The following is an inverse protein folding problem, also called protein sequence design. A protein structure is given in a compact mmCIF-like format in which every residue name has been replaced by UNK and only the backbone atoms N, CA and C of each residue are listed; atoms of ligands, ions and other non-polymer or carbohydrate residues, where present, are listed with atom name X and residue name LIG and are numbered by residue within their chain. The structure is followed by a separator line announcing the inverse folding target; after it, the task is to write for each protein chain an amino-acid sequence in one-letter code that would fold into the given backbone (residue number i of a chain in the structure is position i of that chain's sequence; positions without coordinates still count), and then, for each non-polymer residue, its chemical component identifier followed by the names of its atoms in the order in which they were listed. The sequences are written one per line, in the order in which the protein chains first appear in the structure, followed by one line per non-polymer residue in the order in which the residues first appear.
data_IF_318018214501
#
_entry.id   IF_318018214501
#
_cell.length_a   1.000
_cell.length_b   1.000
_cell.length_c   1.000
_cell.angle_alpha   90.00
_cell.angle_beta   90.00
_cell.angle_gamma   90.00
#
_symmetry.space_group_name_H-M   'P 1'
#
loop_
_entity.id
_entity.type
_entity.pdbx_description
1 polymer ?
#
# COMPACT_ATOMS: atom_id res chain seq x y z
N UNK A 1 6.05 -1.97 9.02
CA UNK A 1 6.73 -2.10 7.77
C UNK A 1 7.33 -0.95 8.02
N UNK A 2 8.27 0.40 7.39
CA UNK A 2 8.82 1.58 7.14
C UNK A 2 8.96 1.46 6.05
N UNK A 3 7.85 2.31 5.22
CA UNK A 3 8.20 2.60 3.77
C UNK A 3 8.49 4.06 4.22
N UNK A 4 9.59 4.12 3.07
CA UNK A 4 10.38 5.62 2.93
C UNK A 4 9.54 6.31 1.88
N UNK A 5 9.07 7.76 2.83
CA UNK A 5 7.59 8.19 2.15
C UNK A 5 7.96 9.32 1.26
N UNK A 6 7.78 8.91 0.14
CA UNK A 6 8.66 10.18 -0.95
C UNK A 6 8.21 11.32 -0.88
N UNK A 7 6.93 12.10 -0.75
CA UNK A 7 6.83 13.27 -0.45
C UNK A 7 7.63 14.12 0.69
N UNK A 8 9.12 13.48 1.21
CA UNK A 8 9.57 13.85 2.15
C UNK A 8 11.08 13.57 1.64
N UNK A 9 11.15 12.38 1.27
CA UNK A 9 12.78 11.83 1.17
C UNK A 9 12.81 10.84 -0.79
N UNK A 10 11.69 11.61 -1.61
CA UNK A 10 11.65 11.11 -3.27
C UNK A 10 12.46 9.84 -3.61
N UNK A 11 13.49 9.69 -3.69
CA UNK A 11 13.57 8.41 -4.16
C UNK A 11 14.85 7.70 -3.27
N UNK A 12 15.28 8.86 -2.23
CA UNK A 12 16.34 7.88 -1.11
C UNK A 12 15.61 7.14 0.09
N UNK A 13 16.40 6.45 0.32
CA UNK A 13 16.19 5.87 1.55
C UNK A 13 17.57 5.52 2.75
N UNK A 14 18.00 6.41 2.53
CA UNK A 14 19.22 6.61 3.37
C UNK A 14 18.76 6.77 5.07
N UNK A 15 17.28 7.55 5.63
CA UNK A 15 16.90 7.57 6.72
C UNK A 15 16.33 5.92 6.92
N UNK A 16 15.41 5.17 6.34
CA UNK A 16 15.01 4.41 6.66
C UNK A 16 16.47 3.23 6.69
N UNK A 17 17.77 2.83 6.58
CA UNK A 17 18.21 2.05 6.54
C UNK A 17 18.87 2.68 7.71
N UNK A 18 18.75 3.69 8.40
CA UNK A 18 19.53 4.44 9.15
C UNK A 18 18.87 3.85 10.76
N UNK A 19 17.20 4.03 10.55
CA UNK A 19 16.35 3.02 11.41
C UNK A 19 16.36 1.85 11.37
N UNK A 20 16.48 1.05 10.37
CA UNK A 20 16.49 -0.38 10.39
C UNK A 20 17.95 -0.43 11.05
N UNK A 21 19.02 -0.31 10.79
CA UNK A 21 20.47 -0.15 11.52
C UNK A 21 20.26 -0.59 13.11
N UNK A 22 19.69 0.92 14.00
CA UNK A 22 19.41 0.85 15.20
C UNK A 22 18.36 -0.38 15.99
N UNK A 23 17.34 -0.44 14.82
CA UNK A 23 16.37 -1.70 15.40
C UNK A 23 15.72 -2.75 14.42
N UNK A 24 16.77 -3.46 13.85
CA UNK A 24 16.53 -4.25 13.33
C UNK A 24 15.38 -5.46 13.02
N UNK A 25 14.74 -5.89 14.24
CA UNK A 25 14.07 -6.62 14.41
C UNK A 25 12.37 -5.75 14.38
N UNK A 26 12.32 -4.37 14.23
CA UNK A 26 11.08 -3.94 14.23
C UNK A 26 10.43 -3.30 12.65
N UNK A 27 11.72 -3.67 11.95
CA UNK A 27 10.56 -2.60 10.95
C UNK A 27 11.66 -3.45 9.34
N UNK A 28 10.68 -4.11 8.69
CA UNK A 28 10.63 -4.11 7.33
C UNK A 28 10.73 -3.25 6.47
N UNK A 29 11.53 -3.06 5.40
CA UNK A 29 11.91 -1.74 4.68
C UNK A 29 11.58 -1.63 3.47
N UNK A 30 11.07 -0.56 2.99
CA UNK A 30 10.12 -1.00 1.55
C UNK A 30 10.34 0.90 1.03
N UNK A 31 11.03 1.34 -0.46
CA UNK A 31 11.61 2.32 -0.86
C UNK A 31 10.58 2.24 -2.59
N UNK A 32 10.26 3.75 -2.76
CA UNK A 32 9.83 4.10 -3.84
C UNK A 32 10.95 3.83 -5.39
N UNK A 33 10.52 3.29 -6.21
CA UNK A 33 11.73 3.37 -7.41
C UNK A 33 11.47 4.15 -8.39
N UNK A 34 12.85 5.23 -9.21
CA UNK A 34 11.76 5.91 -10.21
C UNK A 34 12.21 4.96 -11.83
N UNK A 35 11.20 4.79 -12.09
CA UNK A 35 10.77 4.18 -13.55
C UNK A 35 11.98 4.97 -14.93
N UNK A 36 11.89 6.06 -14.55
CA UNK A 36 12.63 6.80 -15.65
C UNK A 36 14.46 6.34 -15.34
N UNK A 37 14.79 6.13 -14.65
CA UNK A 37 16.26 5.12 -14.41
C UNK A 37 16.38 4.00 -15.15
N UNK A 38 17.44 4.33 -16.01
CA UNK A 38 18.31 2.73 -17.21
C UNK A 38 18.03 1.76 -16.49
N UNK A 39 18.93 2.03 -15.08
CA UNK A 39 19.24 0.55 -14.52
C UNK A 39 18.50 0.34 -13.55
N UNK A 40 17.32 1.36 -13.35
CA UNK A 40 16.35 0.49 -12.14
C UNK A 40 16.02 -1.00 -11.64
N UNK A 41 15.92 -1.55 -12.51
CA UNK A 41 15.57 -3.32 -11.89
C UNK A 41 16.73 -3.45 -11.73
N UNK A 42 18.25 -3.28 -12.15
CA UNK A 42 19.19 -3.25 -11.11
C UNK A 42 18.93 -2.82 -9.81
N UNK A 43 19.14 -1.66 -9.49
CA UNK A 43 18.81 -1.14 -8.95
C UNK A 43 18.02 -1.79 -7.25
N UNK A 44 16.19 -2.44 -7.86
CA UNK A 44 15.68 -3.20 -7.20
C UNK A 44 16.04 -4.59 -6.90
N UNK A 45 17.08 -5.02 -7.85
CA UNK A 45 17.99 -6.41 -7.53
C UNK A 45 18.93 -6.05 -6.15
N UNK A 46 19.66 -4.70 -6.26
CA UNK A 46 20.25 -4.89 -5.17
C UNK A 46 19.68 -3.95 -3.89
N UNK A 47 18.50 -3.53 -3.83
CA UNK A 47 17.78 -3.42 -2.88
C UNK A 47 17.39 -4.82 -2.16
N UNK A 48 16.82 -5.66 -2.93
CA UNK A 48 16.56 -6.90 -2.54
C UNK A 48 17.53 -7.51 -1.58
N UNK A 49 18.97 -7.15 -1.94
CA UNK A 49 19.75 -7.87 -0.74
C UNK A 49 20.34 -7.10 0.61
N UNK A 50 19.56 -6.43 0.83
CA UNK A 50 20.26 -5.41 1.93
C UNK A 50 19.29 -6.49 2.91
N UNK A 51 19.81 -6.58 4.17
CA UNK A 51 18.76 -7.33 5.26
C UNK A 51 17.77 -6.21 5.85
N UNK A 52 16.60 -6.63 5.87
CA UNK A 52 15.65 -5.77 6.39
C UNK A 52 14.45 -5.09 5.06
N UNK A 53 15.08 -5.80 3.77
CA UNK A 53 14.21 -5.45 2.95
C UNK A 53 13.26 -6.12 2.69
N UNK A 54 12.03 -5.64 2.36
CA UNK A 54 10.56 -6.88 1.96
C UNK A 54 9.84 -6.50 0.90
N UNK A 55 9.95 -4.95 0.24
CA UNK A 55 9.85 -5.02 -0.97
C UNK A 55 9.83 -3.86 -1.44
N UNK A 56 9.48 -3.18 -2.96
CA UNK A 56 9.78 -2.28 -3.24
C UNK A 56 8.23 -1.11 -3.86
N UNK A 57 8.40 -0.04 -3.99
CA UNK A 57 7.30 0.73 -4.67
C UNK A 57 7.32 1.21 -6.04
N UNK A 58 6.46 1.73 -6.52
CA UNK A 58 6.07 2.69 -7.56
C UNK A 58 5.05 3.59 -7.54
N UNK A 59 5.34 5.16 -7.77
CA UNK A 59 4.70 5.99 -8.03
C UNK A 59 3.97 6.37 -9.13
N UNK A 60 2.86 5.71 -9.29
CA UNK A 60 1.57 5.58 -10.02
C UNK A 60 0.33 7.01 -10.24
N UNK A 61 0.67 7.87 -8.93
CA UNK A 61 -0.35 8.41 -8.89
C UNK A 61 -0.81 9.70 -9.89
N UNK A 62 -2.03 10.20 -9.81
CA UNK A 62 -2.61 10.92 -11.01
C UNK A 62 -1.64 11.51 -11.79
N UNK A 63 -0.58 12.08 -11.36
CA UNK A 63 0.80 12.98 -12.34
C UNK A 63 1.28 12.30 -12.85
N UNK A 64 1.85 10.95 -12.68
CA UNK A 64 2.50 10.36 -13.27
C UNK A 64 2.24 9.92 -15.26
N UNK A 65 3.25 10.35 -15.62
CA UNK A 65 3.74 10.16 -16.93
C UNK A 65 4.12 8.51 -17.62
N UNK A 66 4.51 7.56 -16.66
CA UNK A 66 4.46 6.31 -16.73
C UNK A 66 3.46 5.66 -17.00
N UNK A 67 3.42 4.69 -18.21
CA UNK A 67 2.63 3.51 -18.34
C UNK A 67 2.71 2.45 -18.13
N UNK A 68 2.01 1.24 -18.11
CA UNK A 68 1.94 0.14 -17.72
C UNK A 68 3.07 -0.39 -18.69
N UNK A 69 3.07 -0.11 -20.15
CA UNK A 69 3.93 -0.32 -21.02
C UNK A 69 5.89 -0.57 -20.52
N UNK A 70 5.74 1.27 -19.88
CA UNK A 70 6.99 1.97 -19.48
C UNK A 70 8.01 0.87 -18.79
N UNK A 71 9.32 1.18 -19.77
CA UNK A 71 10.56 -0.26 -19.67
C UNK A 71 10.82 -0.51 -18.51
N UNK A 72 10.97 0.75 -17.38
CA UNK A 72 11.15 0.74 -16.52
C UNK A 72 10.14 0.27 -15.45
N UNK A 73 9.16 0.44 -15.84
CA UNK A 73 7.70 -0.30 -14.88
C UNK A 73 7.76 -1.62 -14.95
N UNK A 74 8.14 -2.33 -16.04
CA UNK A 74 8.45 -3.46 -16.58
C UNK A 74 9.43 -4.28 -15.62
N UNK A 75 10.31 -3.29 -15.71
CA UNK A 75 12.05 -3.84 -14.94
C UNK A 75 11.69 -3.72 -13.52
N UNK A 76 10.81 -3.05 -12.79
CA UNK A 76 10.99 -2.89 -11.58
C UNK A 76 9.93 -4.50 -11.23
N UNK A 77 8.86 -4.55 -11.90
CA UNK A 77 7.89 -5.57 -11.65
C UNK A 77 8.74 -6.61 -12.10
N UNK A 78 9.91 -7.15 -13.02
CA UNK A 78 10.77 -8.54 -13.06
C UNK A 78 11.54 -8.27 -12.32
N UNK A 79 12.02 -7.51 -11.93
CA UNK A 79 13.41 -7.82 -10.62
C UNK A 79 12.51 -8.52 -8.95
N UNK A 80 11.22 -7.60 -8.85
CA UNK A 80 10.24 -8.03 -7.56
C UNK A 80 10.03 -9.13 -7.83
N UNK A 81 9.42 -9.72 -8.61
CA UNK A 81 9.42 -11.38 -8.91
C UNK A 81 10.44 -12.15 -8.72
N UNK A 82 11.72 -11.77 -9.72
CA UNK A 82 13.07 -12.78 -9.41
C UNK A 82 13.61 -12.48 -7.82
N UNK A 83 13.27 -11.08 -7.88
CA UNK A 83 13.89 -11.26 -6.12
C UNK A 83 12.52 -12.04 -4.58
N UNK A 84 11.74 -12.80 -5.09
CA UNK A 84 10.50 -13.21 -4.41
C UNK A 84 10.08 -11.80 -3.97
N UNK A 85 9.73 -10.30 -3.88
CA UNK A 85 9.65 -9.40 -2.62
C UNK A 85 8.14 -8.65 -3.55
N UNK A 86 7.53 -7.97 -2.81
CA UNK A 86 6.37 -7.40 -3.56
C UNK A 86 6.65 -6.39 -4.14
N UNK A 87 5.46 -5.61 -4.99
CA UNK A 87 6.14 -4.28 -5.01
C UNK A 87 4.56 -3.74 -5.08
N UNK A 88 4.76 -2.17 -4.33
CA UNK A 88 3.85 -1.78 -4.49
C UNK A 88 3.60 -0.60 -4.75
N UNK A 89 1.92 -0.38 -5.20
CA UNK A 89 2.10 0.80 -6.46
C UNK A 89 0.93 1.81 -5.71
N UNK A 90 1.19 3.48 -5.36
CA UNK A 90 0.61 3.97 -5.60
C UNK A 90 -0.42 4.81 -7.01
N UNK A 91 -1.88 4.30 -7.22
CA UNK A 91 -1.93 4.57 -8.03
C UNK A 91 -3.23 5.34 -8.52
N UNK A 92 -3.64 5.96 -7.54
CA UNK A 92 -4.97 6.80 -7.72
C UNK A 92 -4.81 7.46 -8.90
N UNK A 93 -6.60 7.55 -9.75
CA UNK A 93 -6.00 8.08 -10.94
C UNK A 93 -5.72 7.59 -11.70
N UNK A 94 -5.27 6.21 -11.57
CA UNK A 94 -4.41 5.53 -12.80
C UNK A 94 -4.68 4.27 -12.52
N UNK A 95 -6.31 3.99 -12.40
CA UNK A 95 -6.45 2.56 -11.78
C UNK A 95 -6.40 1.28 -13.15
N UNK A 96 -6.66 1.91 -14.41
CA UNK A 96 -6.81 1.18 -15.68
C UNK A 96 -5.12 0.62 -15.61
N UNK A 97 -4.02 2.06 -15.51
CA UNK A 97 -2.80 1.11 -15.61
C UNK A 97 -2.51 0.28 -14.47
N UNK A 98 -2.86 0.48 -12.92
CA UNK A 98 -2.60 -0.40 -12.24
C UNK A 98 -3.27 -2.03 -12.88
N UNK A 99 -4.64 -2.33 -12.90
CA UNK A 99 -5.28 -3.65 -13.96
C UNK A 99 -4.39 -4.22 -14.85
N UNK A 100 -3.42 -3.17 -15.85
CA UNK A 100 -3.12 -3.45 -16.96
C UNK A 100 -1.58 -3.45 -16.75
N UNK A 101 -0.62 -3.65 -15.75
CA UNK A 101 0.10 -3.63 -14.93
C UNK A 101 -0.10 -5.15 -14.01
N UNK A 102 -1.15 -5.33 -13.59
CA UNK A 102 -1.58 -6.51 -12.87
C UNK A 102 -1.70 -7.43 -13.80
N UNK A 103 -2.16 -7.80 -14.88
CA UNK A 103 -2.58 -8.71 -16.03
C UNK A 103 -1.21 -8.97 -16.58
N UNK A 104 -0.43 -8.23 -16.88
CA UNK A 104 0.72 -7.79 -17.30
C UNK A 104 1.98 -8.95 -16.66
N UNK A 105 2.07 -8.50 -15.40
CA UNK A 105 3.14 -9.50 -14.45
C UNK A 105 2.38 -10.40 -13.43
N UNK A 106 1.70 -11.30 -13.46
CA UNK A 106 0.75 -12.23 -12.90
C UNK A 106 2.27 -13.26 -11.90
N UNK A 107 3.14 -13.06 -12.10
CA UNK A 107 3.88 -13.32 -10.98
C UNK A 107 4.61 -12.43 -9.86
N UNK A 108 4.59 -11.12 -9.98
CA UNK A 108 4.92 -10.24 -9.61
C UNK A 108 3.55 -10.36 -8.32
N UNK A 109 3.86 -10.10 -6.74
CA UNK A 109 2.75 -9.91 -5.82
C UNK A 109 2.58 -8.28 -5.90
N UNK A 110 1.79 -7.39 -6.22
CA UNK A 110 1.77 -6.48 -6.28
C UNK A 110 0.43 -5.85 -5.43
N UNK A 111 1.14 -4.59 -4.83
CA UNK A 111 0.18 -4.46 -3.42
C UNK A 111 -0.37 -2.91 -4.04
N UNK A 112 -1.78 -2.74 -3.84
CA UNK A 112 -2.47 -1.48 -3.86
C UNK A 112 -2.22 -0.50 -2.94
N UNK A 113 -1.78 0.64 -3.03
CA UNK A 113 -1.40 1.24 -1.49
C UNK A 113 -2.85 2.68 -1.40
N UNK A 114 -2.79 2.56 -0.20
CA UNK A 114 -4.32 3.65 0.05
C UNK A 114 -5.31 3.57 -0.47
N UNK A 115 -5.98 1.96 -0.79
CA UNK A 115 -7.45 1.66 -1.03
C UNK A 115 -7.53 2.02 -2.74
N UNK A 116 -6.29 2.58 -3.44
CA UNK A 116 -6.30 2.97 -4.73
C UNK A 116 -6.80 4.12 -5.06
N UNK A 117 -7.40 4.59 -3.77
CA UNK A 117 -7.96 6.23 -4.07
C UNK A 117 -7.44 7.64 -3.50
N UNK A 118 -7.37 8.02 -4.08
CA UNK A 118 -7.13 9.70 -3.53
C UNK A 118 -7.50 10.56 -1.99
N UNK A 119 -6.70 10.19 -0.96
CA UNK A 119 -7.15 10.70 -0.17
C UNK A 119 -6.27 12.10 0.51
N UNK A 120 -7.32 12.74 1.31
CA UNK A 120 -7.30 14.04 1.49
C UNK A 120 -6.25 14.37 2.44
N UNK A 121 -5.34 15.40 2.58
CA UNK A 121 -4.17 15.70 3.59
C UNK A 121 -4.20 17.08 4.67
N UNK A 122 -5.72 17.53 4.16
CA UNK A 122 -6.09 18.50 5.26
C UNK A 122 -7.28 18.56 5.26
N UNK A 123 -8.13 18.92 6.26
CA UNK A 123 -9.74 19.03 5.93
C UNK A 123 -10.21 20.58 5.15
N UNK A 124 -11.41 20.48 4.40
CA UNK A 124 -12.57 19.25 5.08
C UNK A 124 -12.08 18.27 3.77
N UNK A 125 -12.82 16.73 4.53
CA UNK A 125 -13.00 15.64 3.78
C UNK A 125 -13.37 16.16 2.69
N UNK A 126 -13.26 15.39 1.53
CA UNK A 126 -14.50 15.63 -0.07
C UNK A 126 -15.15 14.69 0.47
N UNK A 127 -16.73 15.25 0.43
CA UNK A 127 -17.65 14.15 -0.75
C UNK A 127 -17.06 13.57 -1.33
N UNK A 128 -17.37 11.93 -1.69
CA UNK A 128 -17.17 11.00 -2.70
C UNK A 128 -15.88 10.19 -2.28
N UNK A 129 -15.16 10.25 -1.42
CA UNK A 129 -13.91 9.83 -1.02
C UNK A 129 -13.99 8.57 -1.83
N UNK A 130 -14.88 7.52 -1.51
CA UNK A 130 -15.34 6.19 -2.61
C UNK A 130 -15.71 6.22 -3.72
N UNK A 131 -15.91 7.27 -4.66
CA UNK A 131 -16.40 7.47 -5.61
C UNK A 131 -15.80 5.94 -6.43
N UNK A 132 -14.74 6.07 -6.76
CA UNK A 132 -13.98 5.16 -7.94
C UNK A 132 -13.91 4.11 -7.08
N UNK A 133 -14.71 3.36 -6.20
CA UNK A 133 -14.33 1.82 -5.44
C UNK A 133 -14.85 0.88 -6.32
N UNK A 134 -15.71 1.14 -7.46
CA UNK A 134 -15.90 0.08 -8.42
C UNK A 134 -14.67 -0.36 -9.19
N UNK A 135 -14.03 0.45 -9.21
CA UNK A 135 -12.57 0.71 -10.51
C UNK A 135 -11.54 0.03 -9.23
N UNK A 136 -11.57 -0.28 -8.37
CA UNK A 136 -10.76 -0.57 -7.34
C UNK A 136 -11.02 -2.13 -7.08
N UNK A 137 -12.50 -2.54 -6.88
CA UNK A 137 -12.65 -3.42 -6.96
C UNK A 137 -12.72 -4.44 -8.05
N UNK A 138 -12.74 -4.12 -9.49
CA UNK A 138 -12.62 -4.93 -10.41
C UNK A 138 -10.50 -4.91 -10.39
N UNK A 139 -9.87 -4.52 -9.33
CA UNK A 139 -8.28 -5.46 -9.10
C UNK A 139 -7.94 -6.64 -8.43
N UNK A 140 -9.45 -7.04 -7.52
CA UNK A 140 -9.21 -8.25 -7.13
C UNK A 140 -9.67 -9.53 -7.86
N UNK A 141 -10.18 -8.95 -9.10
CA UNK A 141 -10.19 -10.25 -10.11
C UNK A 141 -8.54 -11.13 -10.27
N UNK A 142 -7.82 -10.45 -9.87
CA UNK A 142 -6.13 -10.85 -10.16
C UNK A 142 -5.88 -11.20 -8.83
N UNK A 143 -4.78 -12.48 -8.69
CA UNK A 143 -4.58 -13.21 -7.75
C UNK A 143 -3.74 -12.36 -7.07
N UNK A 144 -2.59 -12.04 -8.11
CA UNK A 144 -0.88 -11.13 -7.27
C UNK A 144 -1.67 -10.10 -7.09
N UNK A 145 -2.48 -9.65 -6.75
CA UNK A 145 -3.12 -7.86 -6.05
C UNK A 145 -3.64 -8.51 -4.99
N UNK A 146 -3.13 -7.67 -3.97
CA UNK A 146 -3.27 -7.48 -2.52
C UNK A 146 -3.51 -5.37 -2.27
N UNK A 147 -4.32 -5.12 -1.45
CA UNK A 147 -4.33 -3.63 -1.39
C UNK A 147 -4.43 -3.47 0.27
N UNK A 148 -3.81 -2.54 0.67
CA UNK A 148 -3.59 -1.42 1.72
C UNK A 148 -5.00 -0.99 2.13
N UNK A 149 -5.43 -1.23 3.25
CA UNK A 149 -6.69 -0.79 3.69
C UNK A 149 -5.97 0.96 4.79
N UNK A 150 -4.88 1.08 4.39
CA UNK A 150 -4.52 2.42 4.97
C UNK A 150 -5.17 3.71 4.82
N UNK A 151 -5.46 4.35 5.53
CA UNK A 151 -5.80 5.96 5.60
C UNK A 151 -7.42 5.90 5.82
N UNK A 152 -7.89 4.93 5.33
CA UNK A 152 -9.33 4.49 5.25
C UNK A 152 -10.41 5.27 6.03
N UNK A 153 -9.52 5.80 7.43
CA UNK A 153 -10.53 6.82 8.61
C UNK A 153 -10.28 8.02 7.94
N UNK A 154 -9.32 8.36 6.79
CA UNK A 154 -9.33 10.01 6.15
C UNK A 154 -10.57 10.09 5.75
N UNK A 155 -11.31 9.27 4.92
CA UNK A 155 -12.50 9.05 4.44
C UNK A 155 -13.79 9.87 4.36
N UNK A 156 -13.81 9.17 5.90
CA UNK A 156 -14.93 9.12 6.12
C UNK A 156 -15.17 11.12 6.17
N UNK A 157 -16.69 10.91 6.70
CA UNK A 157 -16.64 12.48 6.73
C UNK A 157 -17.94 12.52 8.18
N UNK A 158 -17.87 11.40 8.88
CA UNK A 158 -18.60 11.51 10.22
C UNK A 158 -16.98 11.33 11.28
N UNK A 159 -17.50 11.78 12.61
CA UNK A 159 -16.97 11.62 13.80
C UNK A 159 -16.19 10.35 14.26
N UNK A 160 -15.41 9.88 14.38
CA UNK A 160 -14.74 8.70 15.12
C UNK A 160 -16.01 8.29 16.03
N UNK A 161 -16.06 7.49 15.93
CA UNK A 161 -15.43 6.21 15.38
C UNK A 161 -15.57 5.91 13.49
N UNK A 162 -15.58 6.99 12.58
CA UNK A 162 -16.00 6.85 11.11
C UNK A 162 -16.93 5.74 10.59
N UNK A 163 -18.51 5.61 10.91
CA UNK A 163 -19.31 4.54 10.76
C UNK A 163 -19.54 4.44 9.20
N UNK A 164 -19.14 5.56 8.69
CA UNK A 164 -19.55 5.37 7.08
C UNK A 164 -18.28 4.83 6.11
N UNK A 165 -17.61 4.71 6.74
CA UNK A 165 -16.29 3.97 6.00
C UNK A 165 -16.70 2.34 6.08
N UNK A 166 -17.60 1.46 6.71
CA UNK A 166 -17.33 0.33 6.89
C UNK A 166 -18.27 -0.53 5.94
N UNK A 167 -19.11 0.18 5.28
CA UNK A 167 -20.11 -0.54 3.97
C UNK A 167 -18.84 -0.43 3.13
N UNK A 168 -18.35 0.91 2.30
CA UNK A 168 -17.22 0.52 1.60
C UNK A 168 -16.13 -0.67 1.31
N UNK A 169 -15.81 -0.44 2.92
CA UNK A 169 -14.59 -1.24 3.40
C UNK A 169 -15.15 -2.98 3.20
N UNK A 170 -16.59 -3.18 3.13
CA UNK A 170 -17.02 -4.58 3.07
C UNK A 170 -17.43 -5.10 1.80
N UNK A 171 -17.37 -3.85 1.25
CA UNK A 171 -17.46 -4.49 -0.71
C UNK A 171 -15.66 -4.79 -0.85
N UNK A 172 -15.22 -4.33 -0.11
CA UNK A 172 -13.43 -4.39 -0.61
C UNK A 172 -13.02 -5.52 0.34
N UNK A 173 -13.47 -6.42 1.38
CA UNK A 173 -13.23 -7.58 1.92
C UNK A 173 -13.91 -8.54 1.28
N UNK A 174 -15.07 -8.52 0.83
CA UNK A 174 -15.76 -9.41 0.10
C UNK A 174 -15.06 -9.73 -1.55
N UNK A 175 -14.24 -8.91 -2.07
CA UNK A 175 -13.72 -8.87 -3.26
C UNK A 175 -12.22 -9.11 -3.20
N UNK A 176 -11.54 -8.52 -2.43
CA UNK A 176 -10.28 -9.44 -2.22
C UNK A 176 -10.12 -10.38 -1.26
N UNK A 177 -10.71 -10.86 -0.09
CA UNK A 177 -10.38 -11.50 1.07
C UNK A 177 -9.53 -11.29 2.29
N UNK A 178 -10.11 -11.18 3.41
CA UNK A 178 -8.95 -10.30 4.23
C UNK A 178 -7.81 -10.75 4.08
N UNK A 179 -7.36 -12.28 3.95
CA UNK A 179 -5.83 -12.67 3.41
C UNK A 179 -5.60 -11.64 2.44
N UNK A 180 -5.94 -10.57 1.84
CA UNK A 180 -5.16 -9.22 0.32
C UNK A 180 -5.40 -8.20 1.07
N UNK A 181 -5.75 -8.18 2.11
CA UNK A 181 -6.51 -6.86 2.92
C UNK A 181 -4.95 -6.60 4.21
N UNK A 182 -4.32 -5.02 3.82
CA UNK A 182 -3.55 -4.84 4.50
C UNK A 182 -3.97 -4.02 5.42
N UNK A 183 -3.95 -3.17 6.59
CA UNK A 183 -4.36 -2.72 7.45
C UNK A 183 -3.15 -1.85 7.55
N UNK A 184 -3.68 -0.49 7.92
CA UNK A 184 -2.37 0.58 8.29
C UNK A 184 -2.66 2.06 8.82
N UNK A 185 -1.43 2.71 8.81
CA UNK A 185 -2.59 4.01 9.44
C UNK A 185 -2.65 5.26 8.53
N UNK A 186 -1.27 4.92 7.66
CA UNK A 186 -0.67 6.25 6.75
C UNK A 186 -0.18 7.44 7.58
N UNK A 187 0.01 7.15 8.64
CA UNK A 187 0.13 8.41 9.59
C UNK A 187 1.12 9.74 9.61
N UNK A 188 2.19 9.82 8.52
CA UNK A 188 2.88 10.73 8.05
C UNK A 188 1.74 12.12 7.31
N UNK A 189 0.56 11.48 6.97
CA UNK A 189 -0.30 11.66 5.66
C UNK A 189 -1.39 12.55 6.59
N UNK A 190 -1.99 12.05 7.66
CA UNK A 190 -3.01 11.60 8.26
C UNK A 190 -3.44 12.57 9.46
N UNK A 191 -2.04 13.71 10.03
CA UNK A 191 -1.65 14.40 10.88
C UNK A 191 -3.04 15.15 11.39
N UNK A 192 -3.38 16.15 9.93
CA UNK A 192 -4.07 16.94 10.24
C UNK A 192 -5.64 16.65 10.45
N UNK A 193 -5.40 15.68 9.93
CA UNK A 193 -7.20 14.96 10.08
C UNK A 193 -8.07 14.13 11.16
N UNK A 194 -6.94 13.24 12.25
CA UNK A 194 -6.96 12.39 12.70
C UNK A 194 -5.72 12.38 13.93
N UNK A 195 -5.99 11.71 15.02
CA UNK A 195 -5.04 11.03 15.91
C UNK A 195 -4.61 9.70 15.56
N UNK A 196 -3.23 9.53 15.93
CA UNK A 196 -2.79 7.91 15.34
C UNK A 196 -4.02 6.91 16.60
N UNK A 197 -4.08 7.38 17.50
CA UNK A 197 -5.38 6.66 18.47
C UNK A 197 -6.44 6.34 17.67
N UNK A 198 -7.04 7.07 17.47
CA UNK A 198 -8.06 7.25 16.86
C UNK A 198 -8.06 6.02 14.64
N UNK A 199 -7.03 6.36 14.52
CA UNK A 199 -6.80 5.22 13.19
C UNK A 199 -6.77 4.20 14.08
N UNK A 200 -5.94 3.38 15.01
CA UNK A 200 -5.75 2.13 15.47
C UNK A 200 -7.24 2.05 16.14
N UNK A 201 -7.70 2.85 16.47
CA UNK A 201 -9.07 2.45 17.63
C UNK A 201 -10.40 1.76 16.44
N UNK A 202 -10.32 2.67 15.45
CA UNK A 202 -11.40 2.50 14.60
C UNK A 202 -11.45 1.14 14.47
N UNK A 203 -10.23 0.28 13.80
CA UNK A 203 -10.11 -1.37 13.66
C UNK A 203 -10.38 -2.25 14.55
N UNK A 204 -9.62 -1.60 15.76
CA UNK A 204 -9.44 -2.95 16.95
C UNK A 204 -10.51 -2.39 17.29
N UNK A 205 -11.13 -2.33 18.07
CA UNK A 205 -12.74 -2.42 18.70
C UNK A 205 -13.69 -2.16 17.71
N UNK A 206 -14.17 -1.88 16.36
CA UNK A 206 -14.99 -2.19 15.65
C UNK A 206 -15.88 -3.53 15.97
N UNK A 207 -17.02 -3.51 15.97
CA UNK A 207 -17.91 -4.77 16.24
C UNK A 207 -18.36 -5.21 14.78
N UNK A 208 -18.07 -4.26 13.79
CA UNK A 208 -17.88 -4.91 12.30
C UNK A 208 -17.14 -5.69 12.11
N UNK A 209 -16.18 -6.35 12.44
CA UNK A 209 -14.88 -7.22 12.64
C UNK A 209 -15.18 -8.43 13.30
N UNK A 210 -15.38 -9.59 13.06
CA UNK A 210 -14.97 -10.74 13.33
C UNK A 210 -13.43 -11.01 14.08
N UNK A 211 -13.08 -11.21 15.77
CA UNK A 211 -11.72 -11.65 16.01
C UNK A 211 -10.96 -12.27 14.73
N UNK A 212 -11.39 -13.43 14.68
CA UNK A 212 -10.11 -13.37 13.52
C UNK A 212 -9.67 -12.65 11.78
N UNK A 213 -10.95 -12.08 11.58
CA UNK A 213 -10.96 -10.79 10.86
C UNK A 213 -9.74 -9.91 11.22
N UNK A 214 -10.28 -9.60 12.44
CA UNK A 214 -9.35 -8.48 12.87
C UNK A 214 -7.74 -8.76 12.78
N UNK A 215 -7.68 -10.15 13.18
CA UNK A 215 -6.11 -10.46 13.61
C UNK A 215 -5.88 -10.64 11.89
N UNK A 216 -6.51 -11.25 10.99
CA UNK A 216 -5.38 -11.52 9.96
C UNK A 216 -5.32 -9.95 8.71
N UNK A 217 -6.21 -9.28 9.20
CA UNK A 217 -6.74 -7.53 8.54
C UNK A 217 -5.05 -6.78 9.38
N UNK A 218 -5.61 -6.47 10.64
CA UNK A 218 -3.92 -5.96 11.34
C UNK A 218 -2.68 -6.54 11.34
N UNK A 219 -2.40 -7.59 11.27
CA UNK A 219 -1.13 -8.01 10.94
C UNK A 219 -1.10 -9.64 10.20
N UNK A 220 -1.71 -10.24 10.43
CA UNK A 220 -1.84 -11.31 9.36
C UNK A 220 -1.62 -11.68 7.89
N UNK A 221 -2.97 -10.83 7.48
CA UNK A 221 -1.88 -10.97 5.57
C UNK A 221 -0.90 -9.93 5.79
N UNK A 222 -0.47 -9.01 6.14
CA UNK A 222 1.07 -7.90 5.89
C UNK A 222 2.07 -9.17 6.02
N UNK A 223 2.16 -10.05 7.03
CA UNK A 223 3.17 -11.19 7.70
C UNK A 223 2.88 -12.45 6.63
N UNK A 224 1.99 -12.70 6.07
CA UNK A 224 1.79 -13.69 4.82
C UNK A 224 2.68 -13.53 3.24
N UNK A 225 1.81 -12.11 3.54
CA UNK A 225 2.08 -11.72 1.81
C UNK A 225 3.81 -10.80 1.86
N UNK A 226 4.39 -10.61 2.90
CA UNK A 226 5.68 -9.62 3.05
C UNK A 226 7.33 -10.74 3.08
N UNK A 227 6.14 -12.11 3.86
CA UNK A 227 7.03 -13.13 4.62
C UNK A 227 7.77 -12.57 5.53
N UNK A 228 7.17 -11.60 6.41
CA UNK A 228 7.83 -10.55 7.45
C UNK A 228 7.34 -10.29 8.37
N UNK A 229 7.42 -10.69 9.82
CA UNK A 229 6.83 -10.12 11.45
C UNK A 229 7.90 -9.67 11.79
N UNK A 230 7.55 -8.49 13.16
CA UNK A 230 8.08 -8.18 14.12
C UNK A 230 8.90 -9.14 15.19
N UNK A 231 9.87 -9.16 15.33
CA UNK A 231 10.81 -9.87 16.74
C UNK A 231 10.24 -9.26 17.76
#
# INVERSE_FOLDING_TARGET
LLISPYSMYRYDASYALEVFANYPTRFGLIKPFNPGDADVGDQVSRWADIPGVVGARIMLAYESQFSADHGGVKAIMHAGAAAGIPVNILCWGNLDKAQEIARQHPNTQMIIDHLGLKQPFEPPVPTGGFDNLEQVLALAAHDNVAIKITGACTLSTKPFPYADIWSPLEKLFTAFGFERCLWGTDWTRATCLLTYRQAVEAFRVTDSLSVAEREMLMGGALSAIYGWSPG
#
